data_IF_613093794703
#
_entry.id   IF_613093794703
#
_cell.length_a   1.000
_cell.length_b   1.000
_cell.length_c   1.000
_cell.angle_alpha   90.00
_cell.angle_beta   90.00
_cell.angle_gamma   90.00
#
_symmetry.space_group_name_H-M   'P 1'
#
loop_
_entity.id
_entity.type
_entity.pdbx_description
1 polymer ?
#
# COMPACT_ATOMS: atom_id res chain seq x y z
N UNK A 1 -12.21 -6.38 -6.11
CA UNK A 1 -11.64 -7.44 -6.44
C UNK A 1 -12.21 -8.41 -6.96
N UNK A 2 -13.56 -8.73 -6.01
CA UNK A 2 -14.25 -10.12 -6.84
C UNK A 2 -15.01 -9.36 -7.90
N UNK A 3 -15.72 -9.01 -8.01
CA UNK A 3 -16.09 -7.97 -9.44
C UNK A 3 -15.57 -8.32 -10.42
N UNK A 4 -14.50 -7.42 -10.42
CA UNK A 4 -13.46 -7.44 -11.37
C UNK A 4 -12.51 -8.52 -11.97
N UNK A 5 -12.61 -9.69 -11.30
CA UNK A 5 -12.52 -10.59 -11.45
C UNK A 5 -12.45 -11.46 -11.79
N UNK A 6 -14.44 -11.05 -11.61
CA UNK A 6 -15.45 -12.00 -12.70
C UNK A 6 -15.63 -11.50 -14.23
N UNK A 7 -15.81 -9.97 -14.15
CA UNK A 7 -15.36 -9.11 -15.00
C UNK A 7 -14.09 -10.16 -16.01
N UNK A 8 -13.18 -10.12 -15.57
CA UNK A 8 -11.88 -10.66 -16.07
C UNK A 8 -12.36 -11.93 -17.31
N UNK A 9 -12.59 -12.92 -15.81
CA UNK A 9 -12.75 -14.54 -16.64
C UNK A 9 -13.88 -14.59 -17.69
N UNK A 10 -15.46 -13.73 -17.23
CA UNK A 10 -16.40 -13.97 -18.19
C UNK A 10 -16.10 -12.84 -19.41
N UNK A 11 -15.45 -11.43 -19.21
CA UNK A 11 -15.29 -11.11 -20.55
C UNK A 11 -14.05 -10.58 -20.54
N UNK A 12 -13.24 -11.21 -21.50
CA UNK A 12 -11.71 -11.30 -21.77
C UNK A 12 -11.51 -9.49 -21.68
N UNK A 13 -11.15 -8.82 -21.92
CA UNK A 13 -10.95 -6.58 -22.52
C UNK A 13 -9.99 -7.52 -23.63
N UNK A 14 -9.97 -6.47 -24.47
CA UNK A 14 -9.11 -6.92 -25.53
C UNK A 14 -7.97 -6.16 -25.14
N UNK A 15 -6.87 -6.99 -25.77
CA UNK A 15 -5.37 -6.66 -25.33
C UNK A 15 -5.01 -4.87 -25.81
N UNK A 16 -5.05 -4.02 -25.01
CA UNK A 16 -4.77 -2.38 -25.19
C UNK A 16 -3.44 -1.92 -24.64
N UNK A 17 -2.63 -0.77 -24.55
CA UNK A 17 -1.91 -0.56 -23.71
C UNK A 17 -1.59 -0.28 -22.26
N UNK A 18 -2.63 -0.54 -21.40
CA UNK A 18 -2.77 -1.15 -20.70
C UNK A 18 -2.91 -2.66 -19.99
N UNK A 19 -3.23 -3.27 -20.58
CA UNK A 19 -2.21 -4.67 -20.74
C UNK A 19 -1.13 -4.84 -20.68
N UNK A 20 -0.21 -3.99 -21.41
CA UNK A 20 1.20 -4.29 -21.51
C UNK A 20 1.84 -3.94 -20.26
N UNK A 21 2.93 -5.00 -19.58
CA UNK A 21 2.89 -4.68 -18.24
C UNK A 21 4.40 -3.87 -18.01
N UNK A 22 4.57 -2.99 -19.08
CA UNK A 22 5.66 -2.45 -19.24
C UNK A 22 4.74 -1.13 -19.29
N UNK A 23 3.81 -0.48 -19.56
CA UNK A 23 3.30 0.48 -19.74
C UNK A 23 4.12 1.70 -18.47
N UNK A 24 3.54 2.85 -18.28
CA UNK A 24 4.40 3.96 -17.67
C UNK A 24 3.49 3.78 -16.54
N UNK A 25 2.00 3.64 -16.34
CA UNK A 25 1.29 3.27 -15.12
C UNK A 25 1.81 2.33 -14.28
N UNK A 26 2.22 1.07 -14.79
CA UNK A 26 2.60 -0.58 -14.11
C UNK A 26 3.94 0.01 -13.51
N UNK A 27 4.91 0.55 -14.36
CA UNK A 27 6.45 0.99 -14.28
C UNK A 27 6.62 1.73 -12.88
N UNK A 28 5.97 3.08 -13.09
CA UNK A 28 6.67 3.93 -12.19
C UNK A 28 5.33 4.19 -11.24
N UNK A 29 4.17 4.00 -11.48
CA UNK A 29 2.87 4.13 -10.64
C UNK A 29 3.32 3.08 -9.53
N UNK A 30 2.73 1.76 -10.04
CA UNK A 30 2.76 0.06 -9.23
C UNK A 30 3.85 0.38 -8.22
N UNK A 31 5.21 0.04 -9.10
CA UNK A 31 6.17 -0.52 -8.88
C UNK A 31 6.60 0.21 -7.63
N UNK A 32 6.59 1.55 -7.29
CA UNK A 32 6.98 2.49 -6.63
C UNK A 32 5.62 3.37 -5.73
N UNK A 33 4.92 2.72 -5.79
CA UNK A 33 3.35 3.19 -5.06
C UNK A 33 3.72 2.93 -3.93
N UNK A 34 4.44 2.40 -2.88
CA UNK A 34 4.68 2.43 -1.56
C UNK A 34 5.34 4.53 -1.64
N UNK A 35 6.38 4.64 -1.88
CA UNK A 35 7.33 5.32 -1.96
C UNK A 35 6.24 6.95 -2.31
N UNK A 36 5.07 6.99 -2.94
CA UNK A 36 4.64 7.92 -3.21
C UNK A 36 3.18 8.12 -2.40
N UNK A 37 2.93 6.66 -1.45
CA UNK A 37 2.14 6.74 -0.61
C UNK A 37 3.01 7.54 0.97
N UNK A 38 4.19 7.11 1.22
CA UNK A 38 4.87 7.49 2.39
C UNK A 38 5.30 8.83 2.16
N UNK A 39 5.87 9.35 0.58
CA UNK A 39 6.40 10.72 0.60
C UNK A 39 5.05 11.84 1.02
N UNK A 40 3.81 11.48 0.97
CA UNK A 40 2.77 12.16 1.18
C UNK A 40 2.27 12.10 2.34
N UNK A 41 1.68 10.66 2.95
CA UNK A 41 1.73 10.78 4.13
C UNK A 41 2.93 11.36 5.37
N UNK A 42 3.83 11.68 5.14
CA UNK A 42 4.92 12.05 5.59
C UNK A 42 4.89 13.30 5.81
N UNK A 43 4.42 14.01 4.36
CA UNK A 43 3.96 15.48 4.28
C UNK A 43 3.32 16.31 5.26
N UNK A 44 2.03 14.79 4.88
CA UNK A 44 0.86 15.74 6.16
C UNK A 44 1.63 15.50 7.27
N UNK A 45 2.11 14.37 7.41
CA UNK A 45 2.40 14.47 9.20
C UNK A 45 3.29 15.48 9.82
N UNK A 46 4.33 15.94 9.05
CA UNK A 46 4.95 17.07 9.55
C UNK A 46 4.16 18.12 9.92
N UNK A 47 3.36 18.50 8.52
CA UNK A 47 2.13 19.85 8.51
C UNK A 47 1.37 19.56 9.94
N UNK A 48 0.98 17.91 10.54
CA UNK A 48 -0.14 17.82 11.62
C UNK A 48 0.84 18.40 13.00
N UNK A 49 1.88 17.71 12.97
CA UNK A 49 3.08 17.65 13.70
C UNK A 49 2.91 19.24 14.31
N UNK A 50 3.89 19.93 13.58
CA UNK A 50 3.70 21.45 13.54
C UNK A 50 2.67 22.16 14.01
N UNK A 51 1.32 22.00 13.50
CA UNK A 51 -0.11 22.55 13.95
C UNK A 51 -0.21 21.78 15.84
N UNK A 52 -0.02 20.70 15.90
CA UNK A 52 -0.41 20.33 17.05
C UNK A 52 0.77 20.40 18.12
N UNK A 53 2.01 20.52 18.21
CA UNK A 53 2.95 20.08 19.13
C UNK A 53 4.35 20.98 18.03
N UNK A 54 4.56 22.17 18.37
CA UNK A 54 5.60 22.41 17.52
C UNK A 54 6.77 22.34 17.84
N UNK A 55 7.59 22.08 16.99
CA UNK A 55 9.52 21.64 18.22
C UNK A 55 9.40 20.44 19.03
N UNK A 56 7.91 19.42 19.53
CA UNK A 56 8.19 18.29 19.91
C UNK A 56 8.22 16.96 19.03
N UNK A 57 10.09 16.70 18.50
CA UNK A 57 10.58 15.70 18.06
C UNK A 57 9.99 14.32 18.26
N UNK A 58 9.65 14.32 19.49
CA UNK A 58 9.21 12.93 20.32
C UNK A 58 8.08 12.78 19.60
N UNK A 59 7.04 13.19 19.90
CA UNK A 59 5.55 13.61 19.38
C UNK A 59 5.55 13.19 17.70
N UNK A 60 5.99 14.33 17.12
CA UNK A 60 6.32 13.71 15.80
C UNK A 60 7.69 11.98 15.35
N UNK A 61 8.10 11.70 16.23
CA UNK A 61 8.68 10.08 15.69
C UNK A 61 7.49 9.24 15.90
N UNK A 62 6.81 9.08 16.93
CA UNK A 62 5.82 8.91 17.28
C UNK A 62 4.43 8.46 16.35
N UNK A 63 4.13 9.74 15.62
CA UNK A 63 3.15 9.28 14.73
C UNK A 63 4.01 8.56 13.47
N UNK A 64 5.62 9.05 13.11
CA UNK A 64 6.15 7.90 12.20
C UNK A 64 6.70 6.72 12.18
N UNK A 65 5.97 6.32 13.57
CA UNK A 65 6.46 4.99 14.06
C UNK A 65 5.63 3.54 13.17
N UNK A 66 4.24 4.56 13.00
CA UNK A 66 3.09 3.97 12.60
C UNK A 66 3.19 3.80 10.81
N UNK A 67 3.88 4.40 10.07
CA UNK A 67 4.38 4.43 8.78
C UNK A 67 5.55 3.74 8.79
N UNK A 68 6.19 3.51 9.55
CA UNK A 68 7.38 2.47 10.04
C UNK A 68 7.41 1.54 10.18
N UNK A 69 6.34 0.81 11.17
CA UNK A 69 5.57 -0.68 10.96
C UNK A 69 4.36 -0.60 9.85
N UNK A 70 4.15 0.27 9.06
CA UNK A 70 2.98 0.05 7.72
C UNK A 70 4.28 -0.77 6.50
N UNK A 71 5.34 0.19 6.66
CA UNK A 71 6.81 -0.44 5.76
C UNK A 71 7.40 -1.66 6.32
N UNK A 72 7.61 -2.12 7.42
CA UNK A 72 7.90 -3.46 7.70
C UNK A 72 6.79 -4.06 6.93
N UNK A 73 5.46 -4.23 7.29
CA UNK A 73 4.87 -5.04 7.09
C UNK A 73 4.79 -5.61 5.52
N UNK A 74 4.69 -4.52 4.70
CA UNK A 74 4.62 -4.65 3.30
C UNK A 74 6.13 -5.50 2.80
N UNK A 75 6.67 -5.18 3.45
CA UNK A 75 8.55 -5.77 3.28
C UNK A 75 8.39 -7.17 3.43
N UNK A 76 8.20 -7.47 4.75
CA UNK A 76 7.44 -8.78 5.05
C UNK A 76 6.91 -9.43 4.29
N UNK A 77 5.49 -9.34 3.85
CA UNK A 77 4.49 -9.97 3.25
C UNK A 77 5.14 -10.06 1.46
N UNK A 78 5.84 -8.65 1.20
CA UNK A 78 6.22 -8.83 -0.30
C UNK A 78 7.46 -9.66 -0.67
N UNK A 79 8.42 -9.74 0.88
CA UNK A 79 9.60 -10.98 0.86
C UNK A 79 8.92 -12.57 1.05
N UNK A 80 7.68 -12.20 1.67
CA UNK A 80 7.28 -13.48 2.38
C UNK A 80 6.63 -14.15 0.55
N UNK A 81 5.87 -13.50 -0.10
CA UNK A 81 5.47 -13.72 -1.58
C UNK A 81 6.31 -14.18 -2.54
N UNK A 82 7.33 -13.44 -2.40
CA UNK A 82 8.70 -13.55 -3.47
C UNK A 82 8.88 -15.46 -2.87
N UNK A 83 9.02 -15.69 -1.46
CA UNK A 83 9.53 -16.84 -1.23
C UNK A 83 8.40 -18.12 -1.22
N UNK A 84 7.28 -17.88 -1.10
CA UNK A 84 6.01 -19.06 -1.81
C UNK A 84 6.54 -19.58 -2.68
N UNK A 85 6.49 -18.06 -3.63
CA UNK A 85 6.34 -18.68 -5.30
C UNK A 85 7.78 -19.24 -5.53
N UNK A 86 8.95 -19.10 -4.88
CA UNK A 86 9.93 -19.54 -5.07
C UNK A 86 10.05 -21.42 -4.88
N UNK A 87 9.76 -21.43 -3.40
CA UNK A 87 9.13 -22.57 -2.78
C UNK A 87 8.39 -23.31 -3.52
N UNK A 88 7.33 -23.13 -3.82
CA UNK A 88 6.41 -24.19 -4.72
C UNK A 88 6.25 -23.97 -5.92
N UNK A 89 7.58 -23.47 -6.50
CA UNK A 89 7.84 -23.52 -8.35
C UNK A 89 8.60 -24.64 -8.82
N UNK A 90 7.96 -24.75 -9.91
CA UNK A 90 9.05 -25.47 -10.81
C UNK A 90 9.70 -25.08 -12.38
N UNK A 91 10.86 -25.04 -12.38
CA UNK A 91 11.52 -24.43 -14.34
C UNK A 91 10.25 -25.59 -15.46
N UNK A 92 9.52 -24.87 -16.15
CA UNK A 92 8.88 -25.78 -17.30
C UNK A 92 10.69 -25.19 -18.28
N UNK A 93 10.88 -25.76 -18.96
CA UNK A 93 11.63 -26.16 -19.63
C UNK A 93 13.15 -27.14 -19.66
N UNK A 94 13.21 -27.65 -17.81
CA UNK A 94 14.07 -28.53 -17.68
C UNK A 94 13.41 -28.46 -15.85
N UNK A 95 13.25 -29.33 -16.10
CA UNK A 95 12.74 -30.03 -14.26
C UNK A 95 13.56 -30.05 -13.14
N UNK A 96 14.98 -30.41 -13.46
CA UNK A 96 16.27 -30.17 -12.95
C UNK A 96 16.99 -29.26 -12.48
N UNK A 97 16.54 -27.84 -12.57
CA UNK A 97 16.76 -26.97 -11.95
C UNK A 97 15.62 -26.43 -11.01
N UNK A 98 16.07 -26.26 -10.00
CA UNK A 98 15.06 -26.13 -8.46
C UNK A 98 15.59 -24.59 -7.98
N UNK A 99 15.99 -23.71 -8.75
CA UNK A 99 16.24 -22.33 -8.14
C UNK A 99 15.45 -21.46 -9.83
N UNK A 100 14.85 -20.51 -9.13
CA UNK A 100 13.89 -19.41 -9.81
C UNK A 100 14.92 -18.69 -10.71
N UNK A 101 16.13 -18.17 -10.04
CA UNK A 101 17.02 -17.39 -10.34
C UNK A 101 17.65 -17.87 -11.48
N UNK A 102 18.02 -19.20 -11.39
CA UNK A 102 18.44 -20.08 -12.60
C UNK A 102 17.91 -20.11 -13.80
N UNK A 103 16.84 -20.81 -13.56
CA UNK A 103 16.33 -20.77 -14.30
C UNK A 103 15.69 -19.92 -15.23
N UNK A 104 15.20 -18.65 -14.78
CA UNK A 104 15.04 -17.34 -15.63
C UNK A 104 16.07 -16.53 -16.21
N UNK A 105 17.57 -16.89 -15.60
CA UNK A 105 18.94 -17.18 -16.43
C UNK A 105 19.43 -17.93 -17.58
N UNK A 106 18.52 -19.26 -17.63
CA UNK A 106 18.68 -19.81 -18.86
C UNK A 106 17.45 -19.45 -19.90
N UNK A 107 16.56 -18.75 -19.46
CA UNK A 107 15.47 -18.11 -20.45
C UNK A 107 13.63 -19.22 -20.28
N UNK A 108 14.16 -19.67 -19.48
CA UNK A 108 13.03 -20.47 -18.98
C UNK A 108 11.89 -20.28 -17.87
N UNK A 109 10.89 -20.66 -18.08
CA UNK A 109 9.88 -20.33 -17.06
C UNK A 109 9.47 -20.58 -16.13
N UNK A 110 9.44 -19.64 -14.70
CA UNK A 110 9.19 -20.60 -13.23
C UNK A 110 7.88 -20.52 -13.06
N UNK A 111 7.62 -21.31 -12.93
CA UNK A 111 5.97 -21.88 -12.35
C UNK A 111 5.41 -21.85 -11.34
N UNK A 112 5.03 -21.28 -9.81
CA UNK A 112 4.73 -21.37 -8.91
C UNK A 112 3.52 -20.93 -8.25
N UNK A 113 3.22 -20.99 -7.16
CA UNK A 113 2.37 -20.29 -6.59
C UNK A 113 2.81 -18.67 -5.96
N UNK A 114 2.10 -18.09 -7.14
CA UNK A 114 2.38 -16.68 -7.06
C UNK A 114 1.30 -15.70 -6.40
N UNK A 115 1.52 -14.98 -5.65
CA UNK A 115 0.67 -13.95 -4.80
C UNK A 115 0.41 -12.66 -5.48
N UNK A 116 -0.77 -11.93 -5.60
CA UNK A 116 -0.40 -10.83 -6.13
C UNK A 116 -0.28 -9.96 -5.45
N UNK A 117 1.43 -9.23 -5.39
CA UNK A 117 2.08 -8.24 -4.50
C UNK A 117 1.63 -7.01 -4.95
N UNK A 118 1.09 -6.80 -6.64
CA UNK A 118 0.40 -5.43 -6.88
C UNK A 118 -1.03 -5.30 -6.04
N UNK A 119 -1.50 -6.07 -6.11
CA UNK A 119 -3.34 -6.26 -5.19
C UNK A 119 -2.69 -6.33 -4.03
N UNK A 120 -1.98 -6.39 -3.29
CA UNK A 120 -1.52 -6.46 -1.70
C UNK A 120 -1.29 -5.24 -1.36
N UNK A 121 -0.19 -4.66 -2.87
CA UNK A 121 0.51 -3.07 -2.55
C UNK A 121 -0.51 -1.93 -2.42
N UNK A 122 -1.00 -2.52 -3.40
CA UNK A 122 -2.33 -1.15 -3.73
C UNK A 122 -3.85 -1.40 -2.86
N UNK A 123 -4.06 -2.27 -2.40
CA UNK A 123 -5.12 -1.76 -0.88
C UNK A 123 -3.98 -1.41 0.18
N UNK A 124 -2.94 -2.11 0.12
CA UNK A 124 -2.59 -1.80 1.38
C UNK A 124 -2.09 -0.13 1.43
N UNK A 125 -1.80 0.43 0.64
CA UNK A 125 -1.43 1.77 0.38
C UNK A 125 -2.91 2.40 0.27
N UNK A 126 -3.90 1.86 0.02
CA UNK A 126 -5.21 2.71 0.13
C UNK A 126 -5.59 2.65 1.67
N UNK A 127 -5.75 1.67 2.03
CA UNK A 127 -6.17 1.49 3.37
C UNK A 127 -4.84 2.21 4.64
N UNK A 128 -4.22 2.40 4.31
CA UNK A 128 -3.04 3.11 5.06
C UNK A 128 -3.54 4.41 4.83
N UNK A 129 -3.24 5.18 3.68
CA UNK A 129 -4.03 6.79 3.50
C UNK A 129 -5.29 7.01 3.95
N UNK A 130 -6.44 6.24 4.06
CA UNK A 130 -7.57 6.14 5.08
C UNK A 130 -7.55 6.21 6.23
N UNK A 131 -6.42 5.95 7.52
CA UNK A 131 -6.38 6.00 8.21
C UNK A 131 -5.44 7.52 8.71
N UNK A 132 -4.35 7.27 7.56
CA UNK A 132 -3.78 8.54 8.34
C UNK A 132 -4.17 9.64 7.92
N UNK A 133 -4.76 9.98 7.01
CA UNK A 133 -5.30 11.17 6.50
C UNK A 133 -6.40 11.82 7.66
N UNK A 134 -6.66 10.79 8.16
CA UNK A 134 -8.08 11.21 9.36
C UNK A 134 -7.69 12.79 10.23
N UNK A 135 -6.48 12.61 10.46
CA UNK A 135 -6.02 14.31 11.54
C UNK A 135 -6.38 14.83 10.54
N UNK A 136 -6.66 14.96 9.57
CA UNK A 136 -6.75 16.58 8.59
C UNK A 136 -7.88 16.48 9.31
N UNK A 137 -8.82 16.23 9.23
CA UNK A 137 -10.21 16.13 10.00
C UNK A 137 -10.09 17.23 11.25
N UNK A 138 -9.42 16.37 12.55
CA UNK A 138 -8.81 16.90 13.52
C UNK A 138 -8.38 18.56 13.73
N UNK A 139 -6.94 18.61 12.27
CA UNK A 139 -6.47 19.81 12.49
C UNK A 139 -7.76 20.98 12.19
N UNK A 140 -8.61 20.53 11.37
CA UNK A 140 -9.55 21.79 10.83
C UNK A 140 -10.35 22.47 11.81
N UNK A 141 -10.73 21.15 12.86
CA UNK A 141 -11.42 21.95 13.71
C UNK A 141 -10.77 22.24 15.25
N UNK A 142 -9.53 22.39 15.01
CA UNK A 142 -8.48 23.01 15.86
C UNK A 142 -8.62 23.92 16.01
N UNK A 143 -8.65 25.01 15.14
CA UNK A 143 -8.86 26.53 15.44
C UNK A 143 -7.54 27.06 15.99
N UNK A 144 -6.04 26.70 16.08
CA UNK A 144 -4.93 26.64 16.22
C UNK A 144 -4.18 27.68 15.24
N UNK A 145 -3.69 28.77 15.72
CA UNK A 145 -3.00 29.78 14.73
C UNK A 145 -2.04 29.54 13.80
N UNK A 146 -1.56 28.22 13.74
CA UNK A 146 -0.51 27.71 13.10
C UNK A 146 -1.48 27.19 11.98
N UNK A 147 -2.56 26.18 12.37
CA UNK A 147 -3.47 25.98 11.09
C UNK A 147 -3.98 26.97 9.98
N UNK A 148 -4.17 27.79 10.64
CA UNK A 148 -4.52 28.98 9.94
C UNK A 148 -3.21 29.59 8.29
N UNK A 149 -2.39 29.81 9.32
CA UNK A 149 -0.83 29.87 8.34
C UNK A 149 -0.62 28.75 7.25
N UNK A 150 -0.68 27.55 7.88
CA UNK A 150 -0.33 26.35 7.48
C UNK A 150 -1.58 25.98 6.42
N UNK A 151 -3.07 26.33 6.28
CA UNK A 151 -4.24 25.82 5.75
C UNK A 151 -3.83 25.58 4.05
N UNK A 152 -3.06 26.46 3.37
CA UNK A 152 -2.61 26.25 2.16
C UNK A 152 -2.46 25.35 1.52
N UNK A 153 -1.36 24.55 2.21
CA UNK A 153 -0.03 23.59 2.40
C UNK A 153 -1.14 22.22 2.56
N UNK A 154 -1.58 22.34 4.39
CA UNK A 154 -2.27 20.99 4.55
C UNK A 154 -3.18 20.80 3.44
N UNK A 155 -4.11 21.95 2.91
CA UNK A 155 -5.32 21.72 2.29
C UNK A 155 -4.52 20.75 0.90
N UNK A 156 -3.56 21.61 -0.02
CA UNK A 156 -2.72 20.89 -0.99
C UNK A 156 -2.18 19.71 -1.08
N UNK A 157 -1.66 19.38 0.22
CA UNK A 157 -1.38 17.90 0.48
C UNK A 157 -2.65 17.02 0.74
N UNK A 158 -3.67 17.54 1.14
CA UNK A 158 -4.66 16.35 1.48
C UNK A 158 -5.30 16.42 0.25
N UNK A 159 -5.51 16.95 -0.62
CA UNK A 159 -5.80 17.37 -2.20
C UNK A 159 -4.97 16.15 -3.07
N UNK A 160 -3.88 16.36 -3.16
CA UNK A 160 -3.04 15.57 -3.31
C UNK A 160 -2.78 13.99 -3.09
N UNK A 161 -3.22 13.81 -1.74
CA UNK A 161 -3.71 12.62 -0.96
C UNK A 161 -4.69 11.49 -1.28
N UNK A 162 -5.41 12.68 -1.70
CA UNK A 162 -6.74 12.55 -2.08
C UNK A 162 -7.09 11.79 -3.75
N UNK A 163 -6.30 12.49 -4.39
CA UNK A 163 -5.72 12.22 -5.86
C UNK A 163 -5.28 10.93 -5.95
N UNK A 164 -3.97 10.60 -4.98
CA UNK A 164 -3.53 9.57 -5.38
C UNK A 164 -4.16 8.38 -4.58
N UNK A 165 -5.10 8.18 -3.37
CA UNK A 165 -5.92 7.39 -3.12
C UNK A 165 -6.90 6.96 -4.80
N UNK A 166 -7.30 8.01 -4.86
CA UNK A 166 -8.41 8.09 -6.25
C UNK A 166 -7.59 6.87 -7.59
N UNK A 167 -6.17 7.25 -7.95
CA UNK A 167 -5.47 6.73 -8.24
C UNK A 167 -4.89 5.25 -8.00
N UNK A 168 -4.74 5.09 -6.78
CA UNK A 168 -4.57 3.28 -6.27
C UNK A 168 -5.98 2.54 -7.10
N UNK A 169 -7.06 3.12 -6.31
CA UNK A 169 -8.12 2.71 -7.03
C UNK A 169 -8.85 2.21 -8.46
N UNK A 170 -8.32 3.41 -8.76
CA UNK A 170 -8.26 2.83 -10.24
C UNK A 170 -7.17 1.99 -10.69
N UNK A 171 -6.23 1.87 -10.23
CA UNK A 171 -5.03 1.24 -10.68
C UNK A 171 -5.08 -0.60 -9.99
N UNK A 172 -6.24 -0.63 -9.09
CA UNK A 172 -6.78 -1.65 -7.81
C UNK A 172 -7.79 -2.18 -9.58
N UNK A 173 -8.33 -1.47 -9.77
CA UNK A 173 -9.41 -2.06 -10.90
C UNK A 173 -8.55 -2.17 -12.29
N UNK A 174 -7.80 -2.03 -12.59
CA UNK A 174 -6.83 -2.05 -13.85
C UNK A 174 -6.16 -4.13 -13.73
N UNK A 175 -5.61 -4.07 -12.42
CA UNK A 175 -4.94 -5.31 -11.93
C UNK A 175 -5.76 -6.00 -11.49
N UNK A 176 -6.99 -5.99 -11.79
CA UNK A 176 -8.20 -6.78 -11.51
C UNK A 176 -8.74 -7.25 -12.56
N UNK A 177 -8.50 -6.55 -13.60
CA UNK A 177 -9.13 -6.65 -14.97
C UNK A 177 -8.08 -7.08 -16.29
N UNK A 178 -6.67 -6.88 -15.53
CA UNK A 178 -5.87 -7.61 -16.74
C UNK A 178 -4.82 -8.64 -15.93
N UNK A 179 -4.65 -8.39 -14.91
CA UNK A 179 -3.11 -9.36 -14.55
C UNK A 179 -3.93 -10.23 -13.30
N UNK A 180 -2.81 -11.03 -13.32
CA UNK A 180 -2.89 -12.70 -12.76
C UNK A 180 -4.70 -13.70 -12.50
N UNK A 181 -5.00 -14.51 -11.79
CA UNK A 181 -6.06 -15.33 -11.78
C UNK A 181 -7.03 -14.81 -10.33
N UNK A 182 -7.94 -15.01 -10.08
CA UNK A 182 -8.96 -14.21 -9.26
C UNK A 182 -8.42 -15.05 -7.94
N UNK A 183 -7.86 -16.38 -7.56
CA UNK A 183 -7.51 -16.66 -6.22
C UNK A 183 -6.28 -15.95 -5.66
N UNK A 184 -5.46 -15.18 -6.54
CA UNK A 184 -4.07 -14.67 -6.08
C UNK A 184 -4.49 -13.21 -6.36
N UNK A 185 -5.33 -12.64 -6.57
CA UNK A 185 -6.15 -11.28 -6.18
C UNK A 185 -6.66 -11.58 -4.79
N UNK A 186 -7.41 -12.56 -5.02
CA UNK A 186 -8.20 -12.70 -3.53
C UNK A 186 -7.25 -12.45 -2.17
N UNK A 187 -6.57 -13.26 -2.43
CA UNK A 187 -5.52 -13.93 -1.31
C UNK A 187 -4.08 -12.98 -0.64
N UNK A 188 -4.04 -11.87 -2.14
CA UNK A 188 -3.02 -10.96 -2.06
C UNK A 188 -4.28 -9.96 -1.10
N UNK A 189 -5.46 -9.38 -1.44
CA UNK A 189 -6.40 -8.58 -0.60
C UNK A 189 -6.80 -9.00 0.70
N UNK A 190 -7.26 -10.24 0.88
CA UNK A 190 -7.14 -10.86 2.64
C UNK A 190 -5.88 -10.42 3.53
N UNK A 191 -4.82 -10.88 2.90
CA UNK A 191 -3.90 -10.38 3.67
C UNK A 191 -3.34 -9.03 3.67
N UNK A 192 -3.56 -7.93 2.82
CA UNK A 192 -4.20 -6.19 2.93
C UNK A 192 -4.89 -5.81 4.22
N UNK A 193 -6.11 -6.52 3.81
CA UNK A 193 -7.32 -6.28 5.10
C UNK A 193 -6.91 -6.97 6.34
N UNK A 194 -6.29 -8.22 6.63
CA UNK A 194 -5.65 -8.61 7.34
C UNK A 194 -4.29 -7.60 8.35
N UNK A 195 -3.51 -7.32 8.01
CA UNK A 195 -2.44 -6.37 8.26
C UNK A 195 -3.37 -4.81 8.33
N UNK A 196 -4.01 -4.36 7.66
CA UNK A 196 -4.26 -3.23 8.14
C UNK A 196 -5.28 -3.38 9.72
N UNK A 197 -6.43 -4.85 9.48
CA UNK A 197 -7.08 -4.79 11.02
C UNK A 197 -5.80 -4.62 12.21
N UNK A 198 -5.19 -5.83 11.52
CA UNK A 198 -4.05 -6.13 12.53
C UNK A 198 -3.15 -4.99 13.10
N UNK A 199 -2.84 -3.84 12.42
CA UNK A 199 -2.23 -2.54 12.72
C UNK A 199 -3.24 -1.40 13.37
N UNK A 200 -4.30 -1.26 12.73
CA UNK A 200 -4.93 0.22 12.56
C UNK A 200 -5.75 -0.35 13.93
N UNK A 201 -6.72 -1.54 14.00
CA UNK A 201 -8.02 -1.66 14.76
C UNK A 201 -7.44 -2.68 16.04
N UNK A 202 -6.21 -3.49 15.99
CA UNK A 202 -5.68 -3.94 16.89
C UNK A 202 -4.24 -3.27 17.40
N UNK A 203 -3.27 -3.19 16.88
CA UNK A 203 -2.30 -2.79 17.50
C UNK A 203 -2.26 -1.73 18.20
N UNK A 204 -2.78 -0.18 17.12
CA UNK A 204 -2.75 1.08 17.46
C UNK A 204 -3.99 1.60 18.31
N UNK A 205 -5.03 0.38 18.29
CA UNK A 205 -6.16 1.05 18.75
C UNK A 205 -6.11 0.73 20.63
N UNK A 206 -5.44 -0.39 20.35
CA UNK A 206 -5.35 -1.24 22.25
C UNK A 206 -4.53 -0.61 22.59
N UNK A 207 -3.70 -0.17 22.14
CA UNK A 207 -2.21 0.43 22.38
C UNK A 207 -1.04 -0.05 22.82
N UNK A 208 -1.19 -1.54 21.96
CA UNK A 208 -0.15 -2.71 22.36
C UNK A 208 1.05 -2.33 22.48
N UNK A 209 1.17 -1.41 21.53
CA UNK A 209 2.88 -0.92 22.03
C UNK A 209 2.74 0.48 22.29
N UNK A 210 2.99 0.55 23.58
CA UNK A 210 2.91 2.22 24.37
C UNK A 210 3.67 2.87 23.66
N UNK A 211 4.40 3.15 22.37
CA UNK A 211 5.04 4.17 21.78
C UNK A 211 4.75 4.32 20.18
N UNK A 212 3.52 3.57 20.13
CA UNK A 212 2.87 4.02 19.07
C UNK A 212 1.27 4.51 19.02
N UNK A 213 0.61 5.60 18.97
CA UNK A 213 -0.06 6.34 19.36
C UNK A 213 -1.29 6.10 18.42
N UNK A 214 -2.94 6.05 18.72
CA UNK A 214 -3.72 5.81 18.04
C UNK A 214 -3.73 6.92 16.72
N UNK A 215 -3.82 6.58 15.80
CA UNK A 215 -4.57 8.07 14.72
C UNK A 215 -5.90 9.21 15.09
N UNK A 216 -6.60 7.91 15.86
CA UNK A 216 -8.10 8.48 16.06
C UNK A 216 -8.36 9.05 17.20
N UNK A 217 -7.23 8.88 18.61
CA UNK A 217 -7.21 9.85 19.61
C UNK A 217 -5.26 10.42 20.16
N UNK A 218 -5.90 11.76 19.83
CA UNK A 218 -4.58 12.51 19.61
C UNK A 218 -4.09 12.05 21.07
N UNK A 219 -2.87 12.38 21.59
CA UNK A 219 -3.06 12.48 22.67
C UNK A 219 -3.28 13.71 23.90
N UNK A 220 -4.26 14.04 24.17
CA UNK A 220 -4.62 15.38 24.58
C UNK A 220 -3.75 15.33 26.24
#
# INVERSE_FOLDING_TARGET
VIAGSFLHDFLPIPSSYLSNKRNVFNVYFVKIGWGWTWGLLTAVTILASWVHTPGNLVSMLRHYSRLFVATLAWFLWVSLFEQIEHWTGVCKGQSSLDSKYVCHKKGFLWRGFDISGHCFLLIHCALTISEEIQVVRHLTMSGKYWYKILRPLIVTAFICTAALLVLWEAMLVLTCLYFHTVYQKILGALIAIFTWFGTYHYLYKENVIPFIPCPLKPDI
#
